data_IF_976711058857
#
_entry.id   IF_976711058857
#
_cell.length_a   1.000
_cell.length_b   1.000
_cell.length_c   1.000
_cell.angle_alpha   90.00
_cell.angle_beta   90.00
_cell.angle_gamma   90.00
#
_symmetry.space_group_name_H-M   'P 1'
#
loop_
_entity.id
_entity.type
_entity.pdbx_description
1 polymer ?
#
# COMPACT_ATOMS: atom_id res chain seq x y z
N UNK A 1 -11.11 -10.61 11.59
CA UNK A 1 -9.77 -9.87 12.20
C UNK A 1 -10.10 -8.64 12.92
N UNK A 2 -10.67 -7.65 12.54
CA UNK A 2 -11.01 -6.23 13.10
C UNK A 2 -11.64 -6.70 14.59
N UNK A 3 -12.75 -7.60 14.36
CA UNK A 3 -13.38 -7.59 15.58
C UNK A 3 -12.60 -8.36 17.11
N UNK A 4 -11.99 -9.00 16.59
CA UNK A 4 -10.49 -9.46 17.50
C UNK A 4 -9.68 -8.44 17.55
N UNK A 5 -9.32 -7.66 16.98
CA UNK A 5 -8.44 -6.10 17.56
C UNK A 5 -9.50 -5.48 18.36
N UNK A 6 -10.63 -5.36 17.68
CA UNK A 6 -11.69 -4.40 18.89
C UNK A 6 -11.79 -4.82 20.06
N UNK A 7 -12.07 -6.46 20.29
CA UNK A 7 -12.40 -6.95 21.69
C UNK A 7 -10.99 -6.79 22.65
N UNK A 8 -9.58 -6.60 21.97
CA UNK A 8 -8.53 -6.34 22.42
C UNK A 8 -8.19 -5.14 22.71
N UNK A 9 -8.61 -4.35 22.48
CA UNK A 9 -8.71 -2.96 22.43
C UNK A 9 -9.81 -1.72 22.72
N UNK A 10 -10.46 -1.84 24.36
CA UNK A 10 -11.58 -1.17 24.68
C UNK A 10 -11.98 -0.87 23.63
N UNK A 11 -13.07 -2.03 22.31
CA UNK A 11 -13.43 -2.28 21.68
C UNK A 11 -13.18 -0.95 20.45
N UNK A 12 -12.20 -0.32 19.95
CA UNK A 12 -11.67 0.43 18.63
C UNK A 12 -11.13 -0.61 17.94
N UNK A 13 -11.47 -0.29 16.85
CA UNK A 13 -11.05 -0.73 15.55
C UNK A 13 -10.92 0.49 14.26
N UNK A 14 -10.48 0.50 13.35
CA UNK A 14 -10.18 1.36 11.92
C UNK A 14 -11.68 0.84 11.16
N UNK A 15 -11.90 1.91 11.22
CA UNK A 15 -13.04 2.21 9.70
C UNK A 15 -12.20 1.44 8.49
N UNK A 16 -12.44 0.81 8.33
CA UNK A 16 -11.59 -0.31 6.40
C UNK A 16 -12.94 0.05 5.86
N UNK A 17 -11.80 0.76 4.80
CA UNK A 17 -12.63 0.86 3.52
C UNK A 17 -12.14 -0.75 2.50
N UNK A 18 -13.01 -1.03 1.66
CA UNK A 18 -12.02 -1.46 0.46
C UNK A 18 -12.67 -0.81 -1.05
N UNK A 19 -11.78 -0.46 -1.71
CA UNK A 19 -12.05 -0.45 -2.69
C UNK A 19 -11.44 -1.00 -3.67
N UNK A 20 -12.58 -1.36 -4.65
CA UNK A 20 -11.80 -2.15 -6.15
C UNK A 20 -11.23 -1.12 -6.96
N UNK A 21 -9.74 -1.49 -7.12
CA UNK A 21 -9.00 -0.52 -8.18
C UNK A 21 -9.32 -1.21 -9.64
N UNK A 22 -9.71 -2.11 -10.07
CA UNK A 22 -9.52 -3.16 -10.62
C UNK A 22 -11.04 -3.22 -11.62
N UNK A 23 -11.94 -3.50 -11.57
CA UNK A 23 -13.05 -3.45 -11.98
C UNK A 23 -13.39 -4.79 -12.46
N UNK A 24 -12.04 -5.25 -13.04
CA UNK A 24 -12.03 -6.71 -13.67
C UNK A 24 -10.46 -6.92 -13.23
N UNK A 25 -10.69 -8.52 -12.14
CA UNK A 25 -9.49 -9.08 -11.86
C UNK A 25 -8.59 -9.92 -12.66
N UNK A 26 -9.00 -9.58 -14.20
CA UNK A 26 -7.76 -10.07 -15.11
C UNK A 26 -7.22 -9.11 -15.72
N UNK A 27 -7.40 -7.58 -15.55
CA UNK A 27 -7.07 -6.36 -15.76
C UNK A 27 -6.38 -5.78 -14.63
N UNK A 28 -4.83 -5.38 -15.63
CA UNK A 28 -4.05 -4.36 -14.25
C UNK A 28 -4.28 -2.89 -14.81
N UNK A 29 -4.55 -2.11 -14.08
CA UNK A 29 -4.70 -0.64 -14.56
C UNK A 29 -3.16 -0.12 -14.45
N UNK A 30 -2.22 -0.68 -13.65
CA UNK A 30 -1.21 -0.16 -13.58
C UNK A 30 -0.84 1.07 -12.44
N UNK A 31 -1.78 0.81 -11.48
CA UNK A 31 -1.66 2.02 -10.41
C UNK A 31 -1.76 3.61 -11.12
N UNK A 32 -2.13 3.82 -12.09
CA UNK A 32 -1.96 5.05 -12.84
C UNK A 32 -2.85 5.47 -13.36
N UNK A 33 -3.41 6.71 -13.31
CA UNK A 33 -4.53 7.29 -14.48
C UNK A 33 -3.62 6.94 -15.86
N UNK A 34 -4.91 6.29 -16.65
CA UNK A 34 -4.06 6.11 -17.97
C UNK A 34 -5.77 6.80 -19.33
N UNK A 35 -5.11 6.58 -20.54
CA UNK A 35 -6.08 6.75 -21.46
C UNK A 35 -7.16 5.59 -21.11
N UNK A 36 -6.45 4.42 -21.55
CA UNK A 36 -6.48 2.82 -21.46
C UNK A 36 -8.00 2.48 -20.44
N UNK A 37 -6.93 3.14 -19.54
CA UNK A 37 -8.08 1.89 -18.26
C UNK A 37 -8.42 3.23 -17.17
N UNK A 38 -8.81 4.61 -17.57
CA UNK A 38 -9.22 5.67 -16.76
C UNK A 38 -8.25 6.07 -15.73
N UNK A 39 -8.97 6.48 -15.08
CA UNK A 39 -8.25 7.60 -13.54
C UNK A 39 -8.76 6.86 -12.26
N UNK A 40 -7.43 5.48 -12.32
CA UNK A 40 -7.41 4.54 -11.33
C UNK A 40 -6.55 5.40 -9.92
N UNK A 41 -6.15 5.94 -9.97
CA UNK A 41 -4.82 6.65 -9.44
C UNK A 41 -6.24 8.00 -8.49
N UNK A 42 -6.81 8.64 -9.19
CA UNK A 42 -7.44 9.96 -8.85
C UNK A 42 -9.02 8.83 -8.21
N UNK A 43 -9.05 7.78 -8.34
CA UNK A 43 -10.41 7.20 -7.81
C UNK A 43 -9.72 6.91 -6.31
N UNK A 44 -8.79 5.84 -6.06
CA UNK A 44 -8.00 5.33 -4.63
C UNK A 44 -7.96 6.81 -4.12
N UNK A 45 -7.16 7.31 -4.56
CA UNK A 45 -6.36 8.83 -3.81
C UNK A 45 -7.23 10.15 -3.29
N UNK A 46 -8.34 10.06 -4.11
CA UNK A 46 -9.45 11.30 -4.00
C UNK A 46 -11.07 10.97 -4.03
N UNK A 47 -10.96 10.14 -4.81
CA UNK A 47 -12.94 9.84 -5.25
C UNK A 47 -12.99 9.09 -4.12
N UNK A 48 -12.25 8.09 -3.21
CA UNK A 48 -13.12 7.61 -2.74
C UNK A 48 -12.59 7.95 -0.83
N UNK A 49 -11.50 8.84 -0.61
CA UNK A 49 -11.20 9.23 0.36
C UNK A 49 -12.03 10.57 0.49
N UNK A 50 -12.35 11.18 -0.59
CA UNK A 50 -13.76 12.45 -0.30
C UNK A 50 -14.49 11.62 0.09
N UNK A 51 -15.29 10.64 -0.02
CA UNK A 51 -16.41 10.26 -0.09
C UNK A 51 -16.15 9.03 1.33
N UNK A 52 -15.29 9.09 2.02
CA UNK A 52 -14.97 8.45 3.40
C UNK A 52 -15.10 9.77 4.31
N UNK A 53 -14.30 10.68 4.19
CA UNK A 53 -14.38 12.08 4.51
C UNK A 53 -16.15 12.40 4.98
N UNK A 54 -16.92 12.58 3.39
CA UNK A 54 -17.91 13.15 3.54
C UNK A 54 -19.53 12.26 4.48
N UNK A 55 -18.94 10.37 4.23
CA UNK A 55 -19.76 9.76 4.82
C UNK A 55 -19.58 8.86 6.05
N UNK A 56 -18.25 8.47 6.18
CA UNK A 56 -18.06 8.48 7.38
C UNK A 56 -17.63 8.77 8.95
N UNK A 57 -17.64 8.31 10.44
CA UNK A 57 -17.11 9.33 11.15
C UNK A 57 -15.29 9.02 11.08
N UNK A 58 -14.86 9.56 10.30
CA UNK A 58 -13.10 9.51 10.11
C UNK A 58 -12.75 10.57 10.52
N UNK A 59 -10.87 10.39 11.41
CA UNK A 59 -9.96 11.77 11.00
C UNK A 59 -9.62 12.03 9.76
N UNK A 60 -9.69 13.26 9.42
CA UNK A 60 -9.29 13.34 7.54
C UNK A 60 -7.60 13.49 7.61
N UNK A 61 -7.06 13.94 8.64
CA UNK A 61 -5.20 13.86 8.49
C UNK A 61 -5.03 12.94 8.01
N UNK A 62 -3.57 13.16 7.59
CA UNK A 62 -2.84 12.33 6.97
C UNK A 62 -2.42 11.53 7.73
N UNK A 63 -1.72 11.65 9.10
CA UNK A 63 -1.33 10.80 10.47
C UNK A 63 -2.17 9.99 10.75
N UNK A 64 -3.86 10.20 10.85
CA UNK A 64 -5.02 9.32 10.70
C UNK A 64 -5.58 8.11 9.62
N UNK A 65 -4.78 8.17 8.73
CA UNK A 65 -4.39 7.84 7.70
C UNK A 65 -4.36 6.50 6.78
N UNK A 66 -4.25 5.05 6.65
CA UNK A 66 -3.62 4.37 6.53
C UNK A 66 -4.12 4.25 5.07
N UNK A 67 -2.95 3.67 3.98
CA UNK A 67 -3.58 3.09 2.64
C UNK A 67 -2.20 1.73 2.58
N UNK A 68 -3.21 0.60 2.37
CA UNK A 68 -2.32 -0.64 2.55
C UNK A 68 -2.93 -1.68 1.13
N UNK A 69 -1.88 -2.38 0.66
CA UNK A 69 -2.72 -3.53 -0.07
C UNK A 69 -1.69 -4.46 -0.36
N UNK A 70 -1.74 -5.55 -1.05
CA UNK A 70 -0.97 -7.42 -1.24
C UNK A 70 -0.69 -6.70 -2.59
N UNK A 71 0.59 -7.59 -3.02
CA UNK A 71 1.32 -7.89 -4.50
C UNK A 71 0.80 -6.53 -4.90
N UNK A 72 0.13 -6.66 -6.58
CA UNK A 72 0.36 -4.96 -6.72
C UNK A 72 -0.61 -4.26 -6.53
N UNK A 73 -1.63 -4.38 -5.27
CA UNK A 73 -2.02 -3.47 -4.53
C UNK A 73 -1.07 -2.99 -3.49
N UNK A 74 0.30 -3.76 -2.57
CA UNK A 74 0.99 -3.38 -2.37
C UNK A 74 2.23 -2.61 -2.43
N UNK A 75 2.08 -2.52 -3.92
CA UNK A 75 2.71 -1.91 -4.85
C UNK A 75 2.42 -0.08 -5.15
N UNK A 76 1.01 -0.22 -5.84
CA UNK A 76 -0.15 0.88 -5.82
C UNK A 76 -0.20 1.36 -4.45
N UNK A 77 0.07 1.18 -3.20
CA UNK A 77 0.14 1.44 -1.81
C UNK A 77 0.62 2.07 -1.69
N UNK A 78 2.03 1.51 -2.02
CA UNK A 78 3.52 2.07 -1.85
C UNK A 78 3.66 3.77 -2.67
N UNK A 79 3.18 3.38 -3.57
CA UNK A 79 3.35 4.45 -4.73
C UNK A 79 2.18 5.87 -4.58
N UNK A 80 1.17 5.50 -3.72
CA UNK A 80 0.08 6.47 -3.73
C UNK A 80 0.29 6.76 -2.17
N UNK A 81 0.78 6.23 -1.33
CA UNK A 81 1.13 6.73 0.03
C UNK A 81 3.02 7.60 -0.38
N UNK A 82 3.86 7.48 -1.36
CA UNK A 82 4.88 8.17 -1.75
C UNK A 82 4.57 9.28 -2.43
N UNK A 83 3.24 9.55 -3.54
CA UNK A 83 2.69 10.19 -4.28
C UNK A 83 2.07 12.18 -3.63
N UNK A 84 1.13 10.95 -2.22
CA UNK A 84 0.17 11.67 -1.53
C UNK A 84 0.43 11.73 -0.26
N UNK A 85 1.47 11.94 0.56
CA UNK A 85 2.03 11.85 2.23
C UNK A 85 0.88 12.84 2.62
N UNK A 86 0.35 13.83 2.03
CA UNK A 86 -0.43 14.98 2.43
C UNK A 86 -1.68 13.89 2.93
N UNK A 87 -2.24 13.31 1.74
CA UNK A 87 -3.00 11.89 2.46
C UNK A 87 -3.30 10.84 3.01
N UNK A 88 -2.04 10.52 3.03
CA UNK A 88 -1.84 9.17 3.68
C UNK A 88 -0.21 8.91 4.61
N UNK A 89 -0.31 9.12 5.49
CA UNK A 89 0.74 9.38 6.33
C UNK A 89 1.28 7.88 7.17
N UNK A 90 0.21 7.40 6.79
CA UNK A 90 0.64 5.41 7.20
C UNK A 90 0.54 4.50 5.72
N UNK A 91 1.57 3.60 5.53
CA UNK A 91 1.49 2.56 4.65
C UNK A 91 1.54 0.99 5.11
N UNK A 92 0.78 0.36 4.47
CA UNK A 92 1.13 -1.23 4.41
C UNK A 92 1.40 -2.03 3.16
N UNK A 93 2.68 -2.30 2.68
CA UNK A 93 2.86 -3.20 1.62
C UNK A 93 2.90 -4.78 2.29
N UNK A 94 1.77 -5.85 1.88
CA UNK A 94 2.01 -7.01 2.07
C UNK A 94 2.22 -7.74 0.71
N UNK A 95 3.83 -8.36 0.71
CA UNK A 95 4.20 -8.73 -0.79
C UNK A 95 4.06 -8.14 -1.72
N UNK A 96 4.66 -6.29 -2.00
CA UNK A 96 4.65 -5.60 -3.20
C UNK A 96 5.39 -5.86 -3.90
N UNK A 97 4.97 -5.59 -5.21
CA UNK A 97 5.78 -5.59 -6.44
C UNK A 97 6.97 -4.27 -6.28
N UNK A 98 7.78 -4.24 -6.78
CA UNK A 98 9.15 -3.00 -6.94
C UNK A 98 9.01 -2.39 -8.50
N UNK A 99 7.70 -2.48 -9.25
CA UNK A 99 7.79 -1.89 -10.34
C UNK A 99 6.08 -1.41 -11.08
N UNK A 100 5.95 -0.99 -11.37
CA UNK A 100 4.36 -0.54 -11.79
C UNK A 100 3.84 -2.03 -12.42
N UNK A 101 2.43 -2.30 -11.89
CA UNK A 101 1.64 -3.42 -12.59
C UNK A 101 2.20 -4.75 -11.60
N UNK A 102 1.77 -5.89 -12.19
CA UNK A 102 2.46 -7.35 -11.73
C UNK A 102 3.36 -8.00 -12.66
N UNK A 103 3.41 -9.29 -12.28
CA UNK A 103 4.38 -10.25 -13.32
C UNK A 103 4.22 -10.27 -14.77
N UNK A 104 4.04 -9.54 -15.55
CA UNK A 104 4.04 -9.03 -16.93
C UNK A 104 4.48 -7.59 -17.28
N UNK A 105 5.69 -6.98 -16.53
CA UNK A 105 6.24 -5.57 -16.96
C UNK A 105 6.12 -4.96 -18.35
N UNK A 106 6.78 -5.66 -19.02
CA UNK A 106 7.01 -5.22 -20.79
C UNK A 106 4.98 -5.32 -21.28
N UNK A 107 3.93 -5.97 -21.02
CA UNK A 107 2.64 -5.61 -21.34
C UNK A 107 2.31 -4.84 -20.64
N UNK A 108 2.75 -4.22 -18.94
CA UNK A 108 2.40 -3.22 -18.73
C UNK A 108 2.84 -1.97 -19.00
N UNK A 109 4.00 -1.50 -19.61
CA UNK A 109 5.13 -0.68 -20.85
C UNK A 109 4.00 -0.16 -21.42
N UNK A 110 3.56 -1.35 -22.49
CA UNK A 110 3.04 -1.22 -23.54
C UNK A 110 1.63 -0.68 -23.21
N UNK A 111 0.73 -1.67 -22.67
CA UNK A 111 -0.48 -1.04 -22.58
C UNK A 111 -1.01 -0.03 -21.48
N UNK A 112 -0.04 0.81 -20.31
CA UNK A 112 -0.22 1.48 -19.83
C UNK A 112 0.44 2.84 -20.18
N UNK A 113 1.50 2.75 -20.34
CA UNK A 113 2.46 3.65 -20.85
C UNK A 113 2.48 4.15 -22.20
N UNK A 114 1.75 3.32 -23.37
CA UNK A 114 2.20 3.31 -24.65
C UNK A 114 3.79 3.29 -25.04
N UNK A 115 4.36 2.65 -24.32
CA UNK A 115 6.16 1.99 -24.37
C UNK A 115 7.00 2.76 -24.43
N UNK A 116 6.67 4.01 -23.39
CA UNK A 116 7.63 4.93 -22.84
C UNK A 116 8.14 4.54 -21.41
N UNK A 117 8.80 3.72 -21.80
CA UNK A 117 9.86 2.93 -20.28
C UNK A 117 10.72 4.30 -19.58
N UNK A 118 10.61 6.04 -20.04
CA UNK A 118 10.81 6.90 -18.55
C UNK A 118 9.56 7.15 -17.75
N UNK A 119 8.26 7.20 -18.72
CA UNK A 119 7.26 6.97 -17.82
C UNK A 119 6.73 5.94 -17.20
N UNK A 120 7.41 4.52 -17.54
CA UNK A 120 7.52 3.49 -16.40
C UNK A 120 8.18 3.26 -15.42
N UNK A 121 9.50 3.35 -15.53
CA UNK A 121 10.48 4.03 -14.58
C UNK A 121 10.36 5.14 -13.41
N UNK A 122 9.46 6.60 -14.21
CA UNK A 122 9.23 7.58 -13.50
C UNK A 122 7.88 6.81 -11.98
N UNK A 123 7.16 5.38 -12.41
CA UNK A 123 6.11 4.92 -11.47
C UNK A 123 6.72 4.04 -10.44
N UNK A 124 7.95 3.31 -11.02
CA UNK A 124 8.90 2.30 -9.84
C UNK A 124 8.40 3.37 -8.57
N UNK A 125 8.17 2.99 -7.46
CA UNK A 125 8.32 3.03 -5.89
C UNK A 125 9.25 3.70 -5.53
N UNK A 126 10.54 2.97 -5.84
CA UNK A 126 12.04 3.71 -5.40
C UNK A 126 12.30 5.09 -6.06
N UNK A 127 11.59 4.91 -7.21
CA UNK A 127 12.05 6.67 -8.15
C UNK A 127 11.38 7.98 -7.61
N UNK A 128 10.10 7.25 -7.17
CA UNK A 128 9.26 8.40 -5.88
C UNK A 128 9.56 8.75 -5.03
N UNK A 129 9.91 7.51 -4.40
CA UNK A 129 10.20 7.60 -2.60
C UNK A 129 12.45 9.05 -3.23
N UNK A 130 12.77 8.07 -4.02
CA UNK A 130 13.92 9.34 -4.19
C UNK A 130 13.42 11.23 -4.10
N UNK A 131 12.62 11.07 -4.75
CA UNK A 131 12.10 12.91 -4.95
C UNK A 131 11.88 13.48 -3.24
N UNK A 132 11.02 12.90 -2.41
CA UNK A 132 10.74 13.35 -1.21
C UNK A 132 10.95 13.07 -0.31
N UNK A 133 11.00 13.74 0.91
CA UNK A 133 10.74 13.28 2.60
C UNK A 133 10.20 12.78 3.47
N UNK A 134 9.86 11.69 4.21
CA UNK A 134 8.59 11.67 4.88
C UNK A 134 8.44 11.27 6.27
N UNK A 135 9.11 12.71 7.31
CA UNK A 135 9.92 12.60 8.49
C UNK A 135 8.70 12.00 9.49
N UNK A 136 7.57 11.89 8.75
CA UNK A 136 5.90 11.66 9.94
C UNK A 136 5.00 10.93 9.17
N UNK A 137 5.90 10.07 8.35
CA UNK A 137 5.02 8.78 7.86
C UNK A 137 5.56 7.58 8.31
N UNK A 138 4.88 6.57 8.84
CA UNK A 138 4.79 5.16 8.98
C UNK A 138 4.86 3.87 8.09
N UNK A 139 5.49 2.78 7.79
CA UNK A 139 5.60 1.88 6.57
C UNK A 139 5.59 0.42 7.44
N UNK A 140 5.11 0.08 7.11
CA UNK A 140 5.14 -1.41 7.17
C UNK A 140 5.38 -2.42 6.18
N UNK A 141 6.47 -3.63 5.97
CA UNK A 141 6.60 -4.09 4.49
C UNK A 141 6.40 -5.65 5.76
N UNK A 142 5.66 -6.46 4.47
CA UNK A 142 5.34 -7.52 5.16
C UNK A 142 5.37 -8.57 3.80
N UNK A 143 5.99 -9.62 3.75
CA UNK A 143 5.77 -11.04 3.13
C UNK A 143 5.82 -11.98 3.44
N UNK A 144 5.64 -13.23 3.19
CA UNK A 144 5.07 -14.80 3.29
C UNK A 144 7.20 -15.01 3.54
N UNK A 145 7.13 -15.96 4.99
CA UNK A 145 8.47 -16.36 4.74
C UNK A 145 8.90 -17.40 3.86
N UNK A 146 7.91 -18.06 3.30
CA UNK A 146 8.39 -19.37 2.50
C UNK A 146 8.31 -18.64 0.77
N UNK A 147 8.08 -17.25 0.70
CA UNK A 147 8.28 -16.63 -0.72
C UNK A 147 9.16 -15.72 -0.71
N UNK A 148 10.15 -16.24 -1.15
CA UNK A 148 11.61 -15.30 -1.43
C UNK A 148 12.35 -14.05 -2.02
N UNK A 149 10.83 -14.35 -3.36
CA UNK A 149 10.97 -13.21 -4.44
C UNK A 149 10.50 -12.08 -3.70
N UNK A 150 9.27 -12.10 -2.93
CA UNK A 150 8.31 -11.41 -2.53
C UNK A 150 9.05 -10.49 -1.49
N UNK A 151 9.50 -11.64 0.05
CA UNK A 151 10.71 -11.39 0.80
C UNK A 151 11.52 -9.97 0.41
N UNK A 152 12.58 -10.56 -0.64
CA UNK A 152 13.29 -10.08 -1.19
C UNK A 152 12.87 -8.55 -1.78
N UNK A 153 11.69 -8.37 -2.07
CA UNK A 153 11.22 -7.23 -2.56
C UNK A 153 10.62 -6.37 -1.42
N UNK A 154 10.23 -6.83 -0.79
CA UNK A 154 9.65 -6.17 0.23
C UNK A 154 11.03 -6.28 1.17
N UNK A 155 12.00 -6.00 1.41
CA UNK A 155 13.19 -5.66 1.46
C UNK A 155 13.72 -4.71 1.09
N UNK A 156 13.73 -4.99 -0.01
CA UNK A 156 14.25 -3.56 -1.18
C UNK A 156 12.93 -2.29 -1.03
N UNK A 157 11.68 -2.33 -1.27
CA UNK A 157 11.12 -1.37 -0.69
C UNK A 157 10.95 -0.80 0.68
N UNK A 158 11.71 -1.66 1.05
CA UNK A 158 11.69 -0.87 3.04
C UNK A 158 12.78 -0.06 2.83
N UNK A 159 13.83 -0.58 2.22
CA UNK A 159 14.98 0.33 2.46
C UNK A 159 15.12 1.32 1.60
N UNK A 160 14.39 1.55 0.49
CA UNK A 160 14.04 3.16 -0.07
C UNK A 160 13.34 3.84 0.72
N UNK A 161 12.20 3.13 1.25
CA UNK A 161 11.30 4.05 1.92
C UNK A 161 12.26 4.52 3.37
N UNK A 162 12.69 3.82 3.83
CA UNK A 162 13.94 4.13 5.16
C UNK A 162 14.83 5.47 4.60
N UNK A 163 15.32 5.18 3.26
CA UNK A 163 15.91 6.28 2.94
C UNK A 163 15.42 7.50 2.62
N UNK A 164 14.57 7.66 2.69
CA UNK A 164 13.74 8.28 2.08
C UNK A 164 12.71 8.84 3.08
N UNK A 165 13.12 8.33 4.77
CA UNK A 165 12.62 9.19 5.96
C UNK A 165 11.70 8.46 6.91
N UNK A 166 10.49 8.04 6.15
CA UNK A 166 9.51 6.91 6.83
C UNK A 166 10.49 6.44 8.22
N UNK A 167 9.62 5.92 9.00
CA UNK A 167 9.73 5.23 9.78
C UNK A 167 9.29 3.81 9.77
N UNK A 168 9.84 2.89 9.18
CA UNK A 168 9.67 1.63 8.88
C UNK A 168 9.57 0.04 9.51
N UNK A 169 8.66 -0.52 9.38
CA UNK A 169 8.68 -1.98 10.17
C UNK A 169 8.84 -2.97 8.81
N UNK A 170 9.51 -4.17 9.16
CA UNK A 170 9.60 -5.18 8.23
C UNK A 170 8.88 -6.63 9.09
N UNK A 171 7.97 -7.42 8.76
CA UNK A 171 8.18 -8.40 9.03
C UNK A 171 7.72 -9.69 7.95
N UNK A 172 8.28 -10.93 8.36
CA UNK A 172 8.11 -12.17 7.60
C UNK A 172 6.95 -12.82 8.41
N UNK A 173 5.89 -13.20 7.74
CA UNK A 173 4.68 -13.78 8.11
C UNK A 173 4.98 -15.39 7.67
N UNK A 174 5.46 -16.68 9.01
CA UNK A 174 5.69 -17.33 9.04
C UNK A 174 4.71 -19.16 8.73
N UNK A 175 4.77 -19.30 7.43
CA UNK A 175 4.01 -19.98 6.95
C UNK A 175 2.73 -19.48 6.35
N UNK A 176 3.36 -18.40 5.64
CA UNK A 176 2.37 -17.08 5.49
C UNK A 176 1.52 -18.06 4.10
N UNK A 177 2.42 -18.99 3.19
CA UNK A 177 1.72 -19.20 2.17
C UNK A 177 1.42 -18.52 1.00
N UNK A 178 1.13 -18.41 -0.38
CA UNK A 178 1.17 -17.97 -1.03
C UNK A 178 0.61 -16.48 -1.03
N UNK A 179 -0.59 -16.50 -0.31
CA UNK A 179 -1.86 -15.64 -0.45
C UNK A 179 -2.75 -15.42 0.75
N UNK A 180 -3.56 -16.14 1.28
CA UNK A 180 -3.99 -15.68 2.33
C UNK A 180 -3.63 -15.50 3.60
N UNK A 181 -2.42 -16.55 3.89
CA UNK A 181 -1.55 -15.87 5.23
C UNK A 181 -0.90 -15.12 5.48
N UNK A 182 -0.26 -14.47 4.30
CA UNK A 182 0.53 -13.27 3.64
C UNK A 182 -0.44 -12.04 4.26
N UNK A 183 -1.56 -12.40 3.30
CA UNK A 183 -2.56 -10.75 3.71
C UNK A 183 -2.84 -10.46 5.21
N UNK A 184 -3.32 -11.96 5.67
CA UNK A 184 -4.02 -11.75 7.41
C UNK A 184 -2.37 -11.50 8.39
N UNK A 185 -1.30 -12.36 8.05
CA UNK A 185 -0.49 -11.71 9.00
C UNK A 185 0.02 -10.00 8.71
N UNK A 186 -0.29 -10.16 7.56
CA UNK A 186 0.51 -8.68 7.09
C UNK A 186 -0.05 -7.60 7.73
N UNK A 187 -1.51 -7.77 7.54
CA UNK A 187 -2.43 -6.99 8.40
C UNK A 187 -2.12 -6.85 9.84
N UNK A 188 -2.35 -8.39 10.43
CA UNK A 188 -2.17 -8.37 11.77
C UNK A 188 -0.20 -7.37 12.07
N UNK A 189 0.23 -7.73 11.78
CA UNK A 189 1.62 -7.11 11.99
C UNK A 189 1.65 -5.50 11.90
N UNK A 190 0.75 -5.56 10.74
CA UNK A 190 0.32 -3.49 10.37
C UNK A 190 -0.67 -2.88 11.87
N UNK A 191 -1.01 -3.52 12.36
CA UNK A 191 -2.37 -3.50 13.32
C UNK A 191 -1.55 -2.97 14.37
N UNK A 192 -0.68 -4.29 14.68
CA UNK A 192 -0.05 -4.19 15.89
C UNK A 192 1.06 -3.46 16.09
N UNK A 193 1.28 -2.37 14.43
CA UNK A 193 2.41 -1.35 14.58
C UNK A 193 2.09 -0.68 14.90
N UNK A 194 0.87 0.01 14.02
CA UNK A 194 -0.14 0.93 13.74
C UNK A 194 -0.68 1.67 15.27
N UNK A 195 -1.79 0.66 15.74
CA UNK A 195 -2.61 0.94 16.79
C UNK A 195 -2.00 1.99 17.56
N UNK A 196 -1.06 1.88 18.29
CA UNK A 196 -0.78 3.15 19.20
C UNK A 196 -0.98 4.39 18.79
N UNK A 197 -0.14 4.53 17.34
CA UNK A 197 0.04 5.24 16.83
C UNK A 197 -1.33 6.10 15.98
N UNK A 198 -2.14 5.48 16.08
CA UNK A 198 -3.67 5.72 15.90
C UNK A 198 -4.48 6.03 16.81
N UNK A 199 -4.33 5.91 18.44
CA UNK A 199 -5.18 5.91 19.21
C UNK A 199 -6.46 4.84 19.56
N UNK A 200 -5.83 3.52 18.63
CA UNK A 200 -6.91 2.54 18.57
C UNK A 200 -6.03 1.43 19.94
N UNK A 201 -4.80 1.67 20.73
CA UNK A 201 -4.63 0.59 21.83
C UNK A 201 -3.18 1.34 22.39
N UNK A 202 -3.39 1.07 23.71
CA UNK A 202 -1.70 1.03 23.90
C UNK A 202 -0.67 0.16 23.78
#
# INVERSE_FOLDING_TARGET
>A
MLDRFAALHDGLAPIVVVADQLGDPSVDPGCTDSARFGKVETYITRDVVEWANANLAVETTAASRLIGGYSNGGACALLYAARYPERFGNLLDVSGETFPGSEDPAAMLQNVFDGDQAAYDAQKPATVLARHRYPHSTAVFTAGSDDPVYAAAARSSRAAATAAGFDTRYAEVPHGGPVLGAIYGGFENCFTALYPRLGLGD
#
